data_IF_781491017838
#
_entry.id   IF_781491017838
#
_cell.length_a   1.000
_cell.length_b   1.000
_cell.length_c   1.000
_cell.angle_alpha   90.00
_cell.angle_beta   90.00
_cell.angle_gamma   90.00
#
_symmetry.space_group_name_H-M   'P 1'
#
loop_
_entity.id
_entity.type
_entity.pdbx_description
1 polymer ?
#
# COMPACT_ATOMS: atom_id res chain seq x y z
N UNK A 1 -13.25 0.18 20.86
CA UNK A 1 -13.75 0.45 19.71
C UNK A 1 -14.23 1.50 19.49
N UNK A 2 -15.63 2.70 19.77
CA UNK A 2 -15.77 3.72 19.33
C UNK A 2 -14.94 5.10 19.73
N UNK A 3 -14.33 4.80 21.35
CA UNK A 3 -13.07 5.82 21.11
C UNK A 3 -11.64 5.34 20.38
N UNK A 4 -11.66 4.44 19.80
CA UNK A 4 -10.49 4.56 18.74
C UNK A 4 -10.66 5.08 17.36
N UNK A 5 -12.02 4.91 16.79
CA UNK A 5 -12.50 5.65 15.71
C UNK A 5 -12.56 7.03 15.71
N UNK A 6 -12.63 7.87 17.00
CA UNK A 6 -12.59 8.84 17.77
C UNK A 6 -10.94 9.34 17.58
N UNK A 7 -10.31 8.87 17.99
CA UNK A 7 -8.99 8.94 17.48
C UNK A 7 -8.46 9.07 16.03
N UNK A 8 -8.84 8.06 15.64
CA UNK A 8 -8.30 7.65 13.99
C UNK A 8 -8.98 8.65 13.45
N UNK A 9 -10.25 9.45 13.54
CA UNK A 9 -10.48 10.45 12.60
C UNK A 9 -9.93 11.68 13.05
N UNK A 10 -9.88 11.55 14.45
CA UNK A 10 -8.78 13.01 14.87
C UNK A 10 -7.94 13.33 14.41
N UNK A 11 -6.74 11.96 14.17
CA UNK A 11 -5.39 11.81 13.52
C UNK A 11 -5.70 12.00 12.06
N UNK A 12 -6.70 11.67 11.24
CA UNK A 12 -6.79 11.52 10.31
C UNK A 12 -7.11 13.30 9.67
N UNK A 13 -7.53 13.61 10.46
CA UNK A 13 -8.26 15.42 10.04
C UNK A 13 -6.59 16.31 10.35
N UNK A 14 -5.82 15.51 11.98
CA UNK A 14 -4.94 16.53 11.54
C UNK A 14 -3.41 16.42 10.10
N UNK A 15 -3.24 14.96 10.13
CA UNK A 15 -2.83 14.79 8.90
C UNK A 15 -2.80 15.34 7.85
N UNK A 16 -4.21 15.37 6.92
CA UNK A 16 -4.63 15.94 6.13
C UNK A 16 -4.53 17.15 6.49
N UNK A 17 -4.82 18.14 7.55
CA UNK A 17 -4.00 19.27 7.81
C UNK A 17 -2.85 19.57 7.28
N UNK A 18 -1.69 18.73 7.72
CA UNK A 18 -0.41 19.02 7.61
C UNK A 18 -0.32 18.80 6.21
N UNK A 19 -0.50 17.82 5.28
CA UNK A 19 -0.66 17.40 4.37
C UNK A 19 -0.72 18.46 3.24
N UNK A 20 -1.85 19.34 3.46
CA UNK A 20 -2.77 19.96 2.53
C UNK A 20 -1.87 21.41 2.94
N UNK A 21 -1.10 21.66 4.19
CA UNK A 21 -0.63 23.19 4.17
C UNK A 21 0.90 22.67 3.65
N UNK A 22 1.28 21.47 3.67
CA UNK A 22 2.85 21.36 2.49
C UNK A 22 2.06 21.27 1.11
N UNK A 23 1.32 21.00 0.95
CA UNK A 23 1.01 21.54 -0.81
C UNK A 23 0.69 22.83 -1.04
N UNK A 24 0.30 23.22 -0.18
CA UNK A 24 0.02 25.04 -0.07
C UNK A 24 1.18 25.54 -0.13
N UNK A 25 2.42 25.49 0.69
CA UNK A 25 3.75 26.51 0.75
C UNK A 25 4.39 25.79 -0.80
N UNK A 26 3.95 24.21 -1.57
CA UNK A 26 5.17 23.65 -2.21
C UNK A 26 4.15 24.73 -3.38
N UNK A 27 2.58 24.76 -4.02
CA UNK A 27 2.15 25.62 -4.99
C UNK A 27 1.91 26.94 -4.87
N UNK A 28 2.14 27.81 -3.91
CA UNK A 28 1.98 29.28 -3.69
C UNK A 28 2.84 30.02 -4.17
N UNK A 29 4.29 29.42 -4.17
CA UNK A 29 5.35 29.93 -4.41
C UNK A 29 5.22 30.05 -6.35
N UNK A 30 4.92 29.20 -6.95
CA UNK A 30 4.87 28.94 -8.48
C UNK A 30 3.81 30.20 -8.86
N UNK A 31 2.74 29.74 -7.89
CA UNK A 31 1.57 30.77 -8.03
C UNK A 31 1.72 32.48 -8.22
N UNK A 32 2.49 33.07 -7.31
CA UNK A 32 3.17 34.08 -6.93
C UNK A 32 4.18 34.43 -8.34
N UNK A 33 4.99 33.22 -8.47
CA UNK A 33 5.73 33.50 -9.66
C UNK A 33 4.99 33.66 -10.93
N UNK A 34 4.29 32.89 -11.27
CA UNK A 34 3.34 32.96 -12.59
C UNK A 34 2.65 34.57 -12.47
N UNK A 35 2.17 35.31 -11.21
CA UNK A 35 1.42 36.32 -11.00
C UNK A 35 2.60 37.62 -11.39
N UNK A 36 3.57 37.51 -10.64
CA UNK A 36 4.36 38.49 -10.46
C UNK A 36 5.06 38.80 -12.11
N UNK A 37 5.39 37.57 -12.76
CA UNK A 37 5.75 37.81 -14.08
C UNK A 37 4.78 38.12 -15.15
N UNK A 38 3.97 38.09 -14.88
CA UNK A 38 2.55 38.72 -15.50
C UNK A 38 2.47 40.07 -15.11
N UNK A 39 2.32 40.40 -14.18
CA UNK A 39 2.47 41.77 -13.71
C UNK A 39 3.81 42.62 -14.23
N UNK A 40 4.83 41.85 -14.19
CA UNK A 40 5.93 42.72 -14.85
C UNK A 40 5.94 43.13 -15.80
N UNK A 41 5.60 41.91 -17.00
CA UNK A 41 5.82 41.70 -18.58
C UNK A 41 4.40 42.85 -18.53
N UNK A 42 3.52 42.49 -18.32
CA UNK A 42 1.90 43.28 -19.24
C UNK A 42 1.81 44.93 -18.46
N UNK A 43 2.15 45.04 -17.24
CA UNK A 43 1.72 45.75 -16.78
C UNK A 43 2.80 47.35 -16.09
N UNK A 44 3.91 46.58 -16.16
CA UNK A 44 5.36 47.62 -15.60
C UNK A 44 5.78 47.81 -17.45
N UNK A 45 5.46 46.86 -18.28
CA UNK A 45 6.33 46.91 -19.27
C UNK A 45 7.84 46.42 -19.69
N UNK A 46 8.29 45.63 -18.22
CA UNK A 46 9.66 45.36 -17.77
C UNK A 46 10.06 44.87 -19.26
N UNK A 47 11.59 45.01 -19.68
CA UNK A 47 12.31 44.34 -20.91
C UNK A 47 12.31 42.67 -20.46
N UNK A 48 12.05 42.14 -21.19
CA UNK A 48 12.12 40.87 -21.17
C UNK A 48 12.93 39.78 -20.55
N UNK A 49 14.21 40.28 -21.52
CA UNK A 49 15.56 39.75 -20.97
C UNK A 49 15.82 40.14 -19.32
N UNK A 50 15.71 40.86 -18.73
CA UNK A 50 15.44 41.48 -17.84
C UNK A 50 15.04 40.46 -17.11
N UNK A 51 13.68 40.28 -17.12
CA UNK A 51 12.46 39.62 -16.21
C UNK A 51 12.58 37.94 -16.64
N UNK A 52 13.27 37.63 -17.63
CA UNK A 52 14.18 36.10 -17.66
C UNK A 52 15.21 35.62 -17.05
N UNK A 53 15.88 36.71 -16.90
CA UNK A 53 17.54 36.35 -16.19
C UNK A 53 16.87 36.73 -14.77
N UNK A 54 15.71 36.83 -13.87
CA UNK A 54 15.44 37.19 -12.59
C UNK A 54 14.37 35.43 -12.81
N UNK A 55 13.82 35.37 -13.33
CA UNK A 55 13.07 34.33 -13.06
C UNK A 55 13.40 32.91 -13.28
N UNK A 56 14.42 32.69 -14.15
CA UNK A 56 15.14 31.31 -14.67
C UNK A 56 16.07 31.16 -13.00
N UNK A 57 16.57 31.27 -12.49
CA UNK A 57 16.94 31.20 -10.93
C UNK A 57 16.13 31.44 -9.97
N UNK A 58 14.87 31.70 -9.77
CA UNK A 58 13.51 31.85 -9.16
C UNK A 58 13.03 30.45 -9.17
N UNK A 59 13.00 30.04 -10.77
CA UNK A 59 12.22 29.11 -10.74
C UNK A 59 13.42 27.72 -10.61
N UNK A 60 14.65 27.98 -11.26
CA UNK A 60 14.82 26.78 -10.75
C UNK A 60 15.06 26.60 -8.70
N UNK A 61 15.20 27.61 -8.12
CA UNK A 61 15.36 27.04 -6.46
C UNK A 61 13.90 26.71 -6.19
N UNK A 62 12.71 27.07 -6.90
CA UNK A 62 11.39 26.66 -6.57
C UNK A 62 11.33 24.95 -7.35
N UNK A 63 11.86 24.62 -8.10
CA UNK A 63 11.98 23.38 -8.37
C UNK A 63 12.84 22.40 -7.37
N UNK A 64 13.87 22.86 -6.66
CA UNK A 64 14.87 21.87 -5.44
C UNK A 64 14.08 21.98 -4.25
N UNK A 65 13.32 23.18 -4.15
CA UNK A 65 12.90 23.79 -3.32
C UNK A 65 11.13 21.55 -3.43
N UNK A 66 10.20 21.65 -4.67
CA UNK A 66 9.51 21.01 -4.43
C UNK A 66 9.87 20.10 -4.52
N UNK A 67 11.15 19.42 -5.12
CA UNK A 67 12.10 18.14 -4.87
C UNK A 67 12.24 17.70 -3.82
N UNK A 68 12.72 18.24 -2.90
CA UNK A 68 13.08 18.52 -1.81
C UNK A 68 11.85 18.16 -0.16
N UNK A 69 11.22 18.57 -0.81
CA UNK A 69 9.57 18.40 -0.39
C UNK A 69 8.46 17.39 -0.50
N UNK A 70 8.81 16.70 -2.04
CA UNK A 70 8.53 15.25 -2.72
C UNK A 70 7.84 14.44 -1.59
N UNK A 71 8.70 13.33 -1.07
CA UNK A 71 8.94 12.77 -0.11
C UNK A 71 8.27 12.92 1.17
N UNK A 72 8.07 14.33 1.58
CA UNK A 72 7.54 14.07 3.03
C UNK A 72 6.01 14.51 2.46
N UNK A 73 5.46 15.26 1.69
CA UNK A 73 4.12 14.58 1.07
C UNK A 73 3.64 13.85 0.82
N UNK A 74 4.51 12.97 -0.18
CA UNK A 74 4.25 11.30 0.12
C UNK A 74 3.86 10.31 1.04
N UNK A 75 4.86 10.77 2.02
CA UNK A 75 4.82 10.33 3.39
C UNK A 75 3.23 10.85 3.68
N UNK A 76 2.56 11.84 3.91
CA UNK A 76 1.89 12.20 4.44
C UNK A 76 0.16 11.92 3.78
N UNK A 77 0.07 11.83 2.31
CA UNK A 77 -0.42 11.62 1.58
C UNK A 77 -0.33 9.50 2.27
N UNK A 78 0.33 9.39 1.82
CA UNK A 78 0.13 7.82 2.59
C UNK A 78 -0.72 7.32 3.70
N UNK A 79 -0.26 8.35 4.90
CA UNK A 79 -1.05 8.12 6.24
C UNK A 79 -2.03 8.48 6.18
N UNK A 80 -2.49 9.37 5.26
CA UNK A 80 -4.10 9.96 5.13
C UNK A 80 -4.98 8.92 4.62
N UNK A 81 -4.23 8.03 3.17
CA UNK A 81 -4.82 6.75 2.60
C UNK A 81 -5.16 5.37 3.45
N UNK A 82 -4.00 5.61 4.70
CA UNK A 82 -3.80 4.39 5.73
C UNK A 82 -4.96 4.73 6.85
N UNK A 83 -5.34 5.68 7.16
CA UNK A 83 -6.08 6.18 8.46
C UNK A 83 -7.66 6.34 7.39
N UNK A 84 -7.64 6.86 6.18
CA UNK A 84 -8.95 6.34 5.49
C UNK A 84 -9.81 5.08 5.55
N UNK A 85 -8.37 4.33 5.72
CA UNK A 85 -9.11 2.46 5.00
C UNK A 85 -9.54 1.90 6.34
N UNK A 86 -8.64 3.02 7.54
CA UNK A 86 -9.10 2.30 9.23
C UNK A 86 -10.76 2.57 9.31
N UNK A 87 -11.01 3.83 8.89
CA UNK A 87 -12.34 4.23 9.01
C UNK A 87 -13.27 3.89 8.25
N UNK A 88 -12.95 3.08 7.02
CA UNK A 88 -13.78 2.81 6.16
C UNK A 88 -14.06 1.12 5.97
N UNK A 89 -13.56 0.43 6.80
CA UNK A 89 -12.59 -0.94 6.65
C UNK A 89 -14.18 -1.76 6.73
N UNK A 90 -13.85 -2.95 6.17
CA UNK A 90 -15.43 -4.23 6.17
C UNK A 90 -15.46 -4.61 7.37
N UNK A 91 -14.60 -5.20 8.37
CA UNK A 91 -14.60 -5.71 9.48
C UNK A 91 -14.39 -6.75 8.86
N UNK A 92 -14.78 -7.71 10.31
CA UNK A 92 -14.44 -9.48 10.04
C UNK A 92 -15.42 -10.06 9.19
N UNK A 93 -14.99 -10.77 7.92
CA UNK A 93 -16.17 -11.39 6.93
C UNK A 93 -15.94 -13.16 7.64
N UNK A 94 -17.47 -13.77 7.24
CA UNK A 94 -17.86 -15.42 7.87
C UNK A 94 -16.87 -15.65 6.63
N UNK A 95 -16.72 -17.22 6.16
CA UNK A 95 -15.84 -17.84 5.36
C UNK A 95 -16.76 -18.70 4.98
N UNK A 96 -17.01 -19.70 3.90
CA UNK A 96 -18.08 -20.22 3.34
C UNK A 96 -17.11 -21.63 3.69
N UNK A 97 -16.18 -21.90 3.85
CA UNK A 97 -14.98 -22.65 3.48
C UNK A 97 -14.25 -22.18 4.54
N UNK A 98 -13.37 -23.66 4.88
CA UNK A 98 -12.13 -23.04 6.15
C UNK A 98 -10.82 -23.25 5.01
N UNK A 99 -9.81 -21.99 5.30
CA UNK A 99 -8.91 -21.84 4.81
C UNK A 99 -7.68 -22.87 5.81
N UNK A 100 -6.10 -22.49 4.76
CA UNK A 100 -5.42 -23.11 5.39
C UNK A 100 -5.86 -25.02 5.61
N UNK A 101 -6.17 -25.62 4.88
CA UNK A 101 -6.47 -26.99 4.77
C UNK A 101 -5.86 -27.66 3.41
N UNK A 102 -5.22 -28.71 3.58
CA UNK A 102 -4.97 -29.25 2.20
C UNK A 102 -5.53 -29.21 1.19
N UNK A 103 -6.38 -29.12 0.48
CA UNK A 103 -7.25 -28.52 -0.56
C UNK A 103 -7.28 -27.06 -0.82
N UNK A 104 -7.54 -26.63 0.16
CA UNK A 104 -6.96 -24.52 -0.14
C UNK A 104 -5.25 -24.26 -0.05
N UNK A 105 -4.71 -25.16 0.17
CA UNK A 105 -3.13 -24.82 -0.15
C UNK A 105 -2.76 -25.52 -1.56
N UNK A 106 -3.77 -26.77 -1.96
CA UNK A 106 -3.19 -27.24 -3.67
C UNK A 106 -4.18 -26.34 -3.90
N UNK A 107 -5.08 -25.56 -4.17
CA UNK A 107 -5.92 -23.99 -4.83
C UNK A 107 -4.60 -23.36 -5.06
N UNK A 108 -3.76 -23.28 -4.40
CA UNK A 108 -2.73 -21.96 -4.45
C UNK A 108 -1.69 -22.51 -6.26
N UNK A 109 -1.53 -23.90 -5.74
CA UNK A 109 -0.53 -24.81 -6.81
C UNK A 109 -1.38 -24.26 -8.13
N UNK A 110 -2.59 -24.54 -8.05
CA UNK A 110 -3.41 -24.40 -9.32
C UNK A 110 -3.29 -23.30 -10.06
N UNK A 111 -3.39 -22.29 -9.03
CA UNK A 111 -3.53 -20.50 -9.17
C UNK A 111 -1.62 -19.76 -9.88
N UNK A 112 -1.30 -21.39 -9.85
CA UNK A 112 0.23 -21.00 -10.74
C UNK A 112 1.45 -20.41 -9.63
N UNK A 113 0.71 -20.99 -8.12
CA UNK A 113 1.89 -20.07 -7.35
C UNK A 113 3.30 -21.54 -7.17
N UNK A 114 3.99 -20.98 -6.79
CA UNK A 114 5.56 -21.81 -6.46
C UNK A 114 6.19 -21.85 -4.81
N UNK A 115 6.37 -22.86 -4.83
CA UNK A 115 6.76 -23.22 -3.31
C UNK A 115 8.12 -22.80 -3.25
N UNK A 116 8.60 -21.42 -2.47
CA UNK A 116 9.97 -20.96 -2.34
C UNK A 116 10.60 -21.60 -1.70
N UNK A 117 9.65 -21.78 -0.03
CA UNK A 117 10.34 -22.31 1.05
C UNK A 117 9.26 -22.35 2.17
N UNK A 118 9.40 -23.81 2.97
CA UNK A 118 8.62 -24.74 3.34
C UNK A 118 9.26 -25.09 4.98
N UNK A 119 9.15 -23.92 5.61
CA UNK A 119 9.93 -24.28 7.01
C UNK A 119 9.31 -24.55 8.49
N UNK A 120 9.51 -24.86 9.48
CA UNK A 120 8.54 -25.26 10.51
C UNK A 120 7.57 -24.15 10.94
N UNK A 121 7.97 -22.88 11.07
CA UNK A 121 7.07 -21.86 11.71
C UNK A 121 6.34 -21.12 10.19
N UNK A 122 6.39 -21.42 9.25
CA UNK A 122 6.15 -20.41 7.93
C UNK A 122 6.44 -21.39 6.28
N UNK A 123 5.58 -21.24 5.53
CA UNK A 123 5.40 -21.27 4.19
C UNK A 123 5.47 -19.95 3.57
N UNK A 124 6.46 -20.06 2.25
CA UNK A 124 6.25 -18.93 1.93
C UNK A 124 5.92 -19.34 0.10
N UNK A 125 5.22 -19.01 -0.51
CA UNK A 125 4.35 -19.14 -2.07
C UNK A 125 4.48 -17.35 -2.91
N UNK A 126 5.24 -17.90 -3.96
CA UNK A 126 5.19 -16.89 -4.70
C UNK A 126 5.03 -16.81 -6.60
N UNK A 127 4.04 -15.81 -7.27
CA UNK A 127 4.58 -16.10 -8.60
C UNK A 127 5.29 -14.50 -9.36
N UNK A 128 5.55 -14.43 -10.26
CA UNK A 128 5.93 -13.68 -10.97
C UNK A 128 5.26 -13.45 -12.24
N UNK A 129 4.32 -12.48 -12.18
CA UNK A 129 3.13 -12.20 -13.04
C UNK A 129 3.41 -10.26 -13.76
N UNK A 130 3.32 -10.69 -14.97
CA UNK A 130 2.74 -8.86 -15.96
C UNK A 130 1.52 -8.91 -15.83
N UNK A 131 0.52 -9.63 -15.27
CA UNK A 131 -0.92 -9.21 -15.57
C UNK A 131 -1.71 -9.33 -14.46
N UNK A 132 -2.41 -8.75 -14.31
CA UNK A 132 -2.75 -8.65 -12.79
C UNK A 132 -4.23 -8.77 -13.54
N UNK A 133 -4.99 -9.82 -13.04
CA UNK A 133 -6.77 -9.68 -13.84
C UNK A 133 -7.13 -8.22 -12.92
N UNK A 134 -8.13 -7.72 -14.11
CA UNK A 134 -8.47 -6.24 -13.84
C UNK A 134 -7.56 -5.40 -13.49
N UNK A 135 -6.27 -5.17 -14.13
CA UNK A 135 -5.48 -4.18 -13.83
C UNK A 135 -4.98 -4.02 -15.20
N UNK A 136 -5.08 -3.13 -15.95
CA UNK A 136 -4.67 -2.94 -17.14
C UNK A 136 -3.06 -2.16 -17.10
N UNK A 137 -1.79 -3.19 -17.61
CA UNK A 137 -0.82 -2.46 -17.73
C UNK A 137 0.38 -2.54 -16.16
N UNK A 138 -0.40 -3.72 -15.36
CA UNK A 138 0.36 -4.33 -14.25
C UNK A 138 1.76 -3.89 -14.07
N UNK A 139 2.42 -4.17 -14.92
CA UNK A 139 3.91 -4.38 -15.12
C UNK A 139 4.44 -5.86 -14.66
N UNK A 140 5.90 -5.86 -14.47
CA UNK A 140 6.21 -6.67 -13.41
C UNK A 140 5.80 -6.77 -12.00
N UNK A 141 5.62 -7.46 -11.91
CA UNK A 141 4.70 -7.65 -9.93
C UNK A 141 4.91 -9.32 -9.54
N UNK A 142 5.95 -9.11 -8.27
CA UNK A 142 5.86 -10.42 -7.47
C UNK A 142 4.96 -10.26 -6.40
N UNK A 143 3.85 -11.09 -6.48
CA UNK A 143 2.53 -11.79 -5.73
C UNK A 143 3.26 -12.86 -4.60
N UNK A 144 3.12 -12.35 -3.23
CA UNK A 144 3.31 -13.69 -2.86
C UNK A 144 2.58 -13.99 -1.35
N UNK A 145 2.63 -15.04 -0.73
CA UNK A 145 1.99 -15.62 -0.20
C UNK A 145 2.90 -16.19 0.86
N UNK A 146 2.89 -15.62 2.36
CA UNK A 146 3.60 -16.38 3.63
C UNK A 146 1.93 -16.46 4.23
N UNK A 147 2.15 -17.97 4.97
CA UNK A 147 1.37 -18.54 5.84
C UNK A 147 2.35 -19.13 6.93
N UNK A 148 1.54 -18.41 8.06
CA UNK A 148 2.64 -18.87 9.43
C UNK A 148 1.77 -20.06 9.77
N UNK A 149 2.50 -21.20 10.57
CA UNK A 149 2.24 -22.29 11.04
C UNK A 149 1.61 -21.98 12.20
N UNK A 150 2.38 -21.39 12.56
CA UNK A 150 2.64 -21.04 14.53
C UNK A 150 1.73 -19.83 15.00
N UNK A 151 1.22 -19.55 15.73
CA UNK A 151 0.45 -17.88 16.76
C UNK A 151 1.30 -17.37 16.62
N UNK A 152 2.38 -17.35 17.54
CA UNK A 152 3.38 -16.61 18.09
C UNK A 152 4.32 -15.98 16.41
N UNK A 153 4.05 -16.33 15.15
CA UNK A 153 5.06 -15.99 14.22
C UNK A 153 5.02 -14.64 13.90
N UNK A 154 5.71 -14.05 13.64
CA UNK A 154 6.39 -12.39 13.50
C UNK A 154 6.35 -12.10 11.94
N UNK A 155 5.50 -11.38 11.31
CA UNK A 155 6.09 -11.62 9.57
C UNK A 155 7.17 -10.55 9.62
N UNK A 156 7.34 -9.68 10.02
CA UNK A 156 8.35 -8.82 9.88
C UNK A 156 9.69 -8.95 10.78
N UNK A 157 9.99 -10.61 10.63
CA UNK A 157 11.29 -11.12 11.05
C UNK A 157 12.79 -10.80 10.33
N UNK A 158 13.40 -10.80 10.09
CA UNK A 158 15.27 -10.88 9.39
C UNK A 158 15.11 -12.33 8.53
N UNK A 159 14.88 -13.09 8.64
CA UNK A 159 14.27 -14.56 8.59
C UNK A 159 13.76 -14.26 6.55
N UNK A 160 12.18 -13.56 6.98
CA UNK A 160 11.53 -13.53 5.89
C UNK A 160 12.27 -12.33 4.85
N UNK A 161 12.88 -11.11 5.13
CA UNK A 161 13.79 -10.33 4.50
C UNK A 161 14.60 -11.25 3.82
N UNK A 162 15.51 -11.79 4.89
CA UNK A 162 16.37 -12.75 4.00
C UNK A 162 15.63 -13.72 2.47
N UNK A 163 14.53 -14.17 2.80
CA UNK A 163 13.57 -15.20 1.80
C UNK A 163 13.47 -14.27 0.88
N UNK A 164 13.00 -13.52 1.38
CA UNK A 164 12.22 -12.45 -0.16
C UNK A 164 13.80 -11.90 -0.61
N UNK A 165 14.80 -11.40 -0.02
CA UNK A 165 15.78 -10.86 -1.09
C UNK A 165 15.97 -12.21 -1.93
N UNK A 166 16.42 -13.56 -1.65
CA UNK A 166 16.20 -14.51 -2.38
C UNK A 166 15.34 -14.70 -3.27
N UNK A 167 14.14 -14.54 -3.50
CA UNK A 167 13.14 -13.99 -4.30
C UNK A 167 13.65 -13.13 -5.44
N UNK A 168 14.01 -11.92 -5.20
CA UNK A 168 14.69 -11.48 -6.31
C UNK A 168 15.79 -11.93 -6.78
N UNK A 169 17.06 -11.86 -6.00
CA UNK A 169 18.12 -12.43 -7.03
C UNK A 169 18.16 -13.80 -7.23
N UNK A 170 16.85 -14.63 -7.69
CA UNK A 170 16.05 -15.80 -8.70
C UNK A 170 15.17 -15.08 -9.81
N UNK A 171 15.27 -13.73 -9.58
CA UNK A 171 13.57 -13.03 -10.37
C UNK A 171 14.59 -13.18 -11.94
N UNK A 172 13.27 -13.36 -12.60
CA UNK A 172 13.73 -13.54 -14.30
C UNK A 172 14.40 -12.75 -15.31
N UNK A 173 15.22 -12.90 -16.18
CA UNK A 173 16.21 -12.14 -16.23
C UNK A 173 15.64 -10.63 -17.33
N UNK A 174 14.29 -10.83 -17.71
CA UNK A 174 13.11 -10.17 -18.33
C UNK A 174 12.78 -9.05 -17.50
N UNK A 175 12.30 -9.76 -16.29
CA UNK A 175 11.62 -8.84 -14.85
C UNK A 175 12.37 -7.96 -14.41
N UNK A 176 11.69 -6.66 -14.19
CA UNK A 176 12.48 -6.24 -12.88
C UNK A 176 11.10 -6.01 -11.97
N UNK A 177 10.94 -6.34 -10.86
CA UNK A 177 10.07 -6.55 -9.95
C UNK A 177 10.23 -4.84 -9.09
N UNK A 178 9.03 -3.82 -9.52
CA UNK A 178 9.13 -2.30 -9.19
C UNK A 178 7.64 -2.54 -8.06
N UNK A 179 7.01 -3.99 -8.31
CA UNK A 179 5.54 -3.95 -7.77
C UNK A 179 5.56 -5.16 -6.35
N UNK A 180 5.59 -5.37 -5.39
CA UNK A 180 5.19 -6.11 -4.67
C UNK A 180 3.72 -6.36 -3.75
N UNK A 181 3.39 -7.00 -3.64
CA UNK A 181 1.83 -7.78 -2.94
C UNK A 181 2.42 -8.56 -1.88
N UNK A 182 2.39 -9.01 -0.96
CA UNK A 182 2.55 -9.86 -0.14
C UNK A 182 1.18 -10.07 0.64
N UNK A 183 0.62 -11.15 0.36
CA UNK A 183 -0.30 -11.57 1.63
C UNK A 183 -0.01 -12.27 2.98
N UNK A 184 -0.06 -12.04 3.96
CA UNK A 184 0.51 -12.92 4.70
C UNK A 184 -0.80 -13.32 6.15
N UNK A 185 -1.08 -14.65 6.13
CA UNK A 185 -2.16 -14.93 6.62
C UNK A 185 -1.20 -15.73 7.85
N UNK A 186 -2.11 -15.89 8.95
CA UNK A 186 -2.29 -16.07 10.11
C UNK A 186 -3.35 -16.77 11.40
N UNK A 187 -3.23 -17.50 11.64
CA UNK A 187 -4.05 -18.16 12.74
C UNK A 187 -4.04 -17.05 14.03
N UNK A 188 -5.34 -16.94 14.59
CA UNK A 188 -5.73 -16.33 15.27
C UNK A 188 -6.57 -17.25 16.15
N UNK A 189 -6.52 -16.70 17.62
CA UNK A 189 -8.03 -18.03 18.48
C UNK A 189 -8.90 -17.41 18.41
N UNK A 190 -9.46 -15.71 18.78
CA UNK A 190 -10.12 -14.99 19.14
C UNK A 190 -9.94 -13.17 18.06
N UNK A 191 -11.27 -13.25 17.84
CA UNK A 191 -11.06 -11.47 17.38
C UNK A 191 -11.12 -10.65 18.27
N UNK A 192 -10.37 -10.05 19.25
CA UNK A 192 -10.45 -8.88 20.21
C UNK A 192 -9.33 -7.78 19.39
N UNK A 193 -9.25 -6.70 20.35
CA UNK A 193 -8.69 -5.26 19.98
C UNK A 193 -6.91 -5.69 19.62
N UNK A 194 -6.58 -5.95 20.28
CA UNK A 194 -5.22 -6.61 20.13
C UNK A 194 -4.54 -7.76 18.76
N UNK A 195 -5.24 -8.64 18.70
CA UNK A 195 -5.40 -8.89 17.47
C UNK A 195 -5.61 -8.43 16.07
N UNK A 196 -6.60 -7.49 16.10
CA UNK A 196 -7.23 -6.25 15.26
C UNK A 196 -6.14 -5.60 15.26
N UNK A 197 -5.01 -4.84 15.98
CA UNK A 197 -4.41 -4.02 15.93
C UNK A 197 -3.21 -4.75 14.99
N UNK A 198 -2.71 -5.77 15.67
CA UNK A 198 -1.48 -6.57 14.67
C UNK A 198 -1.91 -6.62 13.70
N UNK A 199 -3.20 -7.08 12.76
CA UNK A 199 -3.37 -7.23 11.60
C UNK A 199 -3.56 -5.88 10.83
N UNK A 200 -3.77 -5.11 11.63
CA UNK A 200 -3.85 -3.74 11.43
C UNK A 200 -2.55 -2.99 10.83
N UNK A 201 -1.67 -3.47 11.12
CA UNK A 201 -0.10 -3.49 10.68
C UNK A 201 0.09 -3.59 9.30
N UNK A 202 -0.31 -2.69 8.49
CA UNK A 202 -0.11 -3.04 6.55
C UNK A 202 0.54 -2.69 6.64
N UNK A 203 1.62 -2.62 5.55
CA UNK A 203 2.39 -1.75 4.62
C UNK A 203 1.79 -1.60 3.41
N UNK A 204 1.86 -0.46 2.89
CA UNK A 204 1.10 0.02 1.84
C UNK A 204 1.92 1.53 1.52
N UNK A 205 3.39 0.95 0.94
CA UNK A 205 4.40 1.98 0.33
C UNK A 205 4.03 2.32 -1.04
N UNK A 206 4.38 3.79 -1.38
CA UNK A 206 4.17 3.65 -3.19
C UNK A 206 5.37 5.35 -2.99
N UNK A 207 6.40 4.65 -4.39
CA UNK A 207 7.60 5.37 -4.24
C UNK A 207 7.28 6.20 -5.89
N UNK A 208 7.05 6.67 -6.13
CA UNK A 208 6.69 6.76 -8.01
C UNK A 208 5.92 5.42 -8.71
N UNK A 209 6.82 4.81 -9.17
CA UNK A 209 6.55 3.31 -9.88
C UNK A 209 7.02 2.28 -9.15
N UNK A 210 7.30 2.28 -7.95
CA UNK A 210 7.85 1.50 -7.03
C UNK A 210 6.58 1.33 -6.15
N UNK A 211 5.92 0.35 -5.68
CA UNK A 211 4.84 -0.44 -4.99
C UNK A 211 5.70 -1.81 -4.14
N UNK A 212 4.72 -1.26 -2.79
CA UNK A 212 5.30 -2.61 -1.97
C UNK A 212 3.88 -2.67 -1.02
N UNK A 213 3.39 -3.64 -0.79
CA UNK A 213 1.68 -3.92 -0.29
C UNK A 213 1.89 -4.88 0.59
N UNK A 214 2.09 -5.01 2.04
CA UNK A 214 1.81 -6.17 2.67
C UNK A 214 0.79 -6.09 3.66
N UNK A 215 -0.40 -7.23 3.62
CA UNK A 215 -1.66 -7.31 3.94
C UNK A 215 -1.63 -8.52 4.76
N UNK A 216 -1.67 -8.08 6.23
CA UNK A 216 -2.16 -9.31 7.03
C UNK A 216 -3.18 -10.34 6.80
N UNK A 217 -3.63 -10.99 7.40
CA UNK A 217 -4.68 -12.13 6.88
C UNK A 217 -4.93 -12.41 8.47
N UNK A 218 -5.80 -12.34 9.06
CA UNK A 218 -6.07 -12.89 10.24
C UNK A 218 -7.31 -13.82 10.15
N UNK A 219 -6.84 -15.30 10.87
CA UNK A 219 -7.72 -15.99 10.06
C UNK A 219 -8.39 -16.94 11.35
N UNK A 220 -9.66 -16.25 12.35
CA UNK A 220 -9.71 -16.88 13.38
C UNK A 220 -11.03 -18.13 12.99
N UNK A 221 -10.17 -18.93 13.62
CA UNK A 221 -10.38 -20.42 12.92
C UNK A 221 -11.58 -21.67 13.32
N UNK A 222 -11.99 -21.19 15.30
CA UNK A 222 -13.16 -21.32 15.91
C UNK A 222 -14.49 -21.08 15.14
N UNK A 223 -14.33 -19.54 14.74
CA UNK A 223 -15.20 -18.64 14.24
C UNK A 223 -15.54 -18.97 12.56
N UNK A 224 -14.83 -19.55 12.11
CA UNK A 224 -14.77 -19.67 10.28
C UNK A 224 -14.94 -17.95 10.10
N UNK A 225 -14.51 -17.28 10.35
CA UNK A 225 -13.92 -16.06 9.66
C UNK A 225 -12.46 -15.15 9.30
N UNK A 226 -12.69 -14.38 8.28
CA UNK A 226 -11.15 -13.72 8.17
C UNK A 226 -11.39 -12.11 8.69
N UNK A 227 -10.51 -11.67 8.97
CA UNK A 227 -10.18 -10.22 8.99
C UNK A 227 -9.32 -9.59 8.77
N UNK A 228 -9.17 -8.93 7.65
CA UNK A 228 -7.91 -7.82 7.36
C UNK A 228 -8.36 -6.76 6.34
N UNK A 229 -6.82 -5.71 6.41
CA UNK A 229 -7.81 -4.09 6.53
C UNK A 229 -8.04 -3.98 4.48
N UNK A 230 -9.41 -3.97 4.90
CA UNK A 230 -9.85 -3.41 3.94
C UNK A 230 -11.12 -2.72 3.49
N UNK A 231 -11.06 -1.48 2.90
CA UNK A 231 -11.51 -0.45 2.58
C UNK A 231 -12.82 -1.00 1.90
N UNK A 232 -14.20 -0.48 2.07
CA UNK A 232 -15.84 -0.64 1.66
C UNK A 232 -15.58 0.44 -0.10
N UNK A 233 -15.13 1.43 -0.04
CA UNK A 233 -15.37 2.33 -1.05
C UNK A 233 -13.66 2.95 -1.44
N UNK A 234 -13.15 3.84 -0.52
CA UNK A 234 -11.97 4.02 -1.14
C UNK A 234 -10.77 3.22 -1.42
N UNK A 235 -9.85 2.23 -1.88
CA UNK A 235 -8.76 1.89 -1.93
C UNK A 235 -7.67 3.09 -2.08
N UNK A 236 -6.94 3.03 -2.02
CA UNK A 236 -5.76 3.70 -2.07
C UNK A 236 -4.65 3.54 -2.99
N UNK A 237 -4.79 2.35 -3.80
CA UNK A 237 -4.11 2.51 -5.03
C UNK A 237 -5.05 1.20 -6.09
N UNK A 238 -4.79 1.04 -6.72
CA UNK A 238 -5.38 -0.22 -7.81
C UNK A 238 -4.65 -1.55 -7.02
N UNK A 239 -3.53 -1.39 -6.93
CA UNK A 239 -2.63 -2.62 -6.00
C UNK A 239 -3.68 -3.79 -5.21
N UNK A 240 -3.72 -2.49 -4.66
CA UNK A 240 -4.30 -2.84 -2.90
C UNK A 240 -5.55 -3.16 -3.23
N UNK A 241 -6.66 -2.09 -4.00
CA UNK A 241 -7.39 -2.84 -4.18
C UNK A 241 -7.64 -4.23 -5.16
N UNK A 242 -6.87 -4.46 -5.75
CA UNK A 242 -6.25 -6.09 -6.41
C UNK A 242 -6.01 -6.80 -4.84
N UNK A 243 -5.30 -6.51 -4.29
CA UNK A 243 -4.96 -7.41 -3.50
C UNK A 243 -6.32 -7.50 -2.30
N UNK A 244 -7.04 -7.20 -2.14
CA UNK A 244 -8.30 -7.12 -1.00
C UNK A 244 -9.27 -8.02 -2.24
N UNK A 245 -9.34 -7.55 -3.43
CA UNK A 245 -10.27 -8.51 -4.02
C UNK A 245 -9.54 -10.33 -4.28
N UNK A 246 -8.34 -10.23 -3.96
CA UNK A 246 -7.70 -11.62 -4.40
C UNK A 246 -7.61 -12.61 -3.14
N UNK A 247 -7.34 -11.59 -2.08
CA UNK A 247 -7.42 -12.50 -0.70
C UNK A 247 -9.42 -13.04 -0.49
N UNK A 248 -10.38 -11.97 -1.21
CA UNK A 248 -11.32 -12.67 -1.05
C UNK A 248 -11.21 -13.66 -2.07
N UNK A 249 -10.79 -13.98 -3.36
CA UNK A 249 -11.20 -14.76 -3.76
C UNK A 249 -10.74 -16.02 -2.92
N UNK A 250 -9.76 -15.89 -2.55
CA UNK A 250 -8.79 -17.58 -2.10
C UNK A 250 -9.11 -17.57 -0.70
N UNK A 251 -9.80 -16.40 0.21
CA UNK A 251 -10.82 -17.08 1.40
C UNK A 251 -12.16 -18.10 0.45
N UNK A 252 -12.63 -17.54 -0.61
CA UNK A 252 -13.96 -17.96 -0.93
C UNK A 252 -15.33 -16.91 -0.97
N UNK A 253 -14.91 -15.91 -0.87
CA UNK A 253 -15.48 -14.96 -0.21
C UNK A 253 -16.10 -13.88 -1.77
N UNK A 254 -17.27 -14.10 -1.77
CA UNK A 254 -18.31 -13.76 -2.72
C UNK A 254 -17.97 -12.13 -3.00
N UNK A 255 -17.57 -11.44 -3.83
CA UNK A 255 -17.21 -10.24 -4.57
C UNK A 255 -18.26 -9.79 -5.18
N UNK A 256 -18.75 -8.82 -4.03
CA UNK A 256 -19.83 -7.89 -5.11
C UNK A 256 -19.28 -7.26 -6.35
N UNK A 257 -19.74 -6.90 -7.39
CA UNK A 257 -19.11 -6.33 -8.86
C UNK A 257 -19.41 -4.86 -8.49
#
# INVERSE_FOLDING_TARGET
MATQIINTQKKWYETKKKRNLLLFFVFLPVLVLIAAFLILNYIIQLDFDLITTIFLPLALGDLIFTLAMKNKISYYHMNVQYLAMLLEEEGPIKLRGRIFTASWINGLKDEGFQLAHDEKDHMLYYQFTRKLKGIPSSGDILLALVLAKEPDFKFYQEVLDVEMKRLYENEPKHFRTKKQIVLQFKRYDEFNDDSKDEISQIINFKNNQQYLIHITVGYFFDQNMVYFVCPKHRFPNKYYYFACRYIKQLCGIKIEE
#
